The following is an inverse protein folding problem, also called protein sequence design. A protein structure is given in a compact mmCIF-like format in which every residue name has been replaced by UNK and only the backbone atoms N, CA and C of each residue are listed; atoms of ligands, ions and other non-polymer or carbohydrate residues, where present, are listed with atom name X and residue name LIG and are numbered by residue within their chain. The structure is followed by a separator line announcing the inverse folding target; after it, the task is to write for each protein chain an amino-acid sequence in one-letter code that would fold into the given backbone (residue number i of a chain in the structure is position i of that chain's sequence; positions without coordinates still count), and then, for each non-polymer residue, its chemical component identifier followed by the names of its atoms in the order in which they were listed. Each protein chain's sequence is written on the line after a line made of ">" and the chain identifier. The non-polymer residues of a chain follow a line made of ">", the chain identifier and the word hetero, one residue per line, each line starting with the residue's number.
data_IF_619387231415
#
_entry.id   IF_619387231415
#
_cell.length_a   1.000
_cell.length_b   1.000
_cell.length_c   1.000
_cell.angle_alpha   90.00
_cell.angle_beta   90.00
_cell.angle_gamma   90.00
#
_symmetry.space_group_name_H-M   'P 1'
#
loop_
_entity.id
_entity.type
_entity.pdbx_description
1 polymer ?
#
# COMPACT_ATOMS: atom_id res chain seq x y z
N UNK A 1 -23.14 -5.81 8.70
CA UNK A 1 -22.12 -4.92 8.07
C UNK A 1 -21.84 -3.77 9.22
N UNK A 2 -20.91 -3.29 9.29
CA UNK A 2 -20.47 -2.34 10.02
C UNK A 2 -19.74 -0.89 9.34
N UNK A 3 -19.91 0.06 8.99
CA UNK A 3 -18.63 0.95 8.15
C UNK A 3 -18.41 2.23 8.99
N UNK A 4 -17.02 2.51 8.78
CA UNK A 4 -16.50 2.69 9.66
C UNK A 4 -15.28 3.77 9.14
N UNK A 5 -15.45 4.52 9.25
CA UNK A 5 -14.32 5.94 9.07
C UNK A 5 -13.33 6.25 10.01
N UNK A 6 -11.95 6.07 10.33
CA UNK A 6 -11.06 6.34 10.98
C UNK A 6 -9.97 7.49 10.71
N UNK A 7 -10.04 8.67 11.53
CA UNK A 7 -9.20 9.48 11.20
C UNK A 7 -7.89 9.35 11.80
N UNK A 8 -6.70 10.15 11.34
CA UNK A 8 -5.39 10.69 12.40
C UNK A 8 -4.75 9.20 12.90
N UNK A 9 -4.76 8.36 12.23
CA UNK A 9 -4.35 6.66 12.82
C UNK A 9 -5.27 6.22 13.59
N UNK A 10 -6.57 6.66 13.38
CA UNK A 10 -7.14 5.80 14.05
C UNK A 10 -7.76 6.84 15.41
N UNK A 11 -7.08 8.01 16.16
CA UNK A 11 -7.04 8.59 17.22
C UNK A 11 -8.62 8.47 17.03
N UNK A 12 -9.29 9.82 16.25
CA UNK A 12 -10.54 10.01 16.10
C UNK A 12 -11.31 8.65 15.15
N UNK A 13 -12.59 8.35 15.66
CA UNK A 13 -13.31 7.01 14.77
C UNK A 13 -14.88 7.34 14.70
N UNK A 14 -15.58 7.38 13.72
CA UNK A 14 -16.59 7.55 13.06
C UNK A 14 -17.47 6.14 12.56
N UNK A 15 -18.05 5.74 13.51
CA UNK A 15 -19.03 4.76 12.95
C UNK A 15 -20.46 4.89 12.65
N UNK A 16 -20.45 4.79 11.14
CA UNK A 16 -21.63 5.49 11.05
C UNK A 16 -22.95 4.77 11.59
N UNK A 17 -24.14 5.95 12.04
CA UNK A 17 -25.28 4.99 12.52
C UNK A 17 -26.03 4.46 12.17
N UNK A 18 -26.48 5.02 10.65
CA UNK A 18 -27.53 4.13 9.93
C UNK A 18 -26.23 3.72 8.68
N UNK A 19 -26.59 2.08 8.77
CA UNK A 19 -25.61 1.48 6.99
C UNK A 19 -26.32 2.06 6.02
N UNK A 20 -26.27 2.64 4.57
CA UNK A 20 -26.00 3.04 3.83
C UNK A 20 -26.74 1.91 2.85
N UNK A 21 -28.01 2.11 2.28
CA UNK A 21 -28.57 0.73 1.45
C UNK A 21 -27.46 0.12 0.02
N UNK A 22 -27.08 0.82 -0.31
CA UNK A 22 -26.07 0.30 -1.36
C UNK A 22 -24.85 1.19 -1.19
N UNK A 23 -23.68 0.73 -1.81
CA UNK A 23 -22.20 1.26 -2.21
C UNK A 23 -22.15 0.96 -3.45
N UNK A 24 -21.80 2.04 -4.19
CA UNK A 24 -21.50 2.20 -5.16
C UNK A 24 -19.70 2.30 -5.05
N UNK A 25 -18.97 1.17 -6.14
CA UNK A 25 -17.52 1.03 -6.29
C UNK A 25 -16.98 1.22 -7.76
N UNK A 26 -16.24 2.22 -8.19
CA UNK A 26 -16.17 2.56 -9.55
C UNK A 26 -14.51 1.87 -9.46
N UNK A 27 -13.68 1.34 -9.96
CA UNK A 27 -12.27 0.87 -10.44
C UNK A 27 -12.42 1.38 -12.01
N UNK A 28 -11.30 2.01 -12.35
CA UNK A 28 -11.67 2.52 -13.73
C UNK A 28 -10.22 2.97 -14.44
N UNK A 29 -9.25 2.47 -15.46
CA UNK A 29 -8.15 2.54 -16.05
C UNK A 29 -8.28 3.85 -16.72
N UNK A 30 -6.98 4.21 -16.91
CA UNK A 30 -6.52 4.91 -18.00
C UNK A 30 -6.56 4.61 -19.47
N UNK A 31 -8.17 5.23 -20.71
CA UNK A 31 -7.79 4.97 -22.12
C UNK A 31 -7.57 5.47 -22.81
N UNK A 32 -6.71 5.64 -24.02
CA UNK A 32 -6.59 6.46 -24.80
C UNK A 32 -7.03 6.01 -26.13
N UNK A 33 -7.76 6.09 -26.94
CA UNK A 33 -7.95 5.77 -28.68
C UNK A 33 -6.89 6.38 -29.79
N UNK A 34 -6.86 5.95 -30.13
CA UNK A 34 -5.98 6.32 -31.38
C UNK A 34 -6.32 5.71 -33.09
N UNK A 35 -6.81 6.62 -32.88
CA UNK A 35 -6.83 6.55 -35.18
C UNK A 35 -5.70 6.44 -35.75
N UNK A 36 -5.60 4.77 -36.46
CA UNK A 36 -4.40 4.87 -37.27
C UNK A 36 -4.75 4.98 -38.86
N UNK A 37 -4.36 5.64 -39.64
CA UNK A 37 -4.53 5.79 -40.69
C UNK A 37 -4.91 4.26 -41.71
N UNK A 38 -5.40 3.88 -42.24
CA UNK A 38 -5.55 2.07 -42.78
C UNK A 38 -5.86 1.00 -41.86
N UNK A 39 -5.78 1.48 -40.24
CA UNK A 39 -5.34 0.49 -39.66
C UNK A 39 -7.17 0.60 -38.76
N UNK A 40 -7.57 1.63 -38.50
CA UNK A 40 -8.81 1.87 -37.49
C UNK A 40 -7.97 2.25 -36.30
N UNK A 41 -9.24 2.26 -35.61
CA UNK A 41 -8.87 2.63 -34.00
C UNK A 41 -8.42 1.52 -33.80
N UNK A 42 -7.47 2.14 -32.65
CA UNK A 42 -6.56 1.43 -31.83
C UNK A 42 -6.77 2.02 -29.89
N UNK A 43 -6.84 0.79 -29.57
CA UNK A 43 -6.97 1.49 -28.03
C UNK A 43 -5.95 1.10 -26.84
N UNK A 44 -5.08 2.16 -26.50
CA UNK A 44 -3.71 1.71 -25.77
C UNK A 44 -4.66 2.21 -23.84
N UNK A 45 -3.99 0.94 -23.07
CA UNK A 45 -4.41 0.81 -22.08
C UNK A 45 -3.70 1.43 -21.34
N UNK A 46 -4.08 2.55 -20.53
CA UNK A 46 -2.96 3.39 -19.52
C UNK A 46 -3.70 2.95 -17.87
N UNK A 47 -2.68 3.57 -17.35
CA UNK A 47 -2.68 2.97 -15.80
C UNK A 47 -4.45 2.98 -14.80
N UNK A 48 -4.43 1.70 -14.15
CA UNK A 48 -5.18 1.82 -12.99
C UNK A 48 -5.26 3.47 -12.27
N UNK A 49 -6.93 3.75 -12.33
CA UNK A 49 -7.24 5.02 -11.45
C UNK A 49 -7.61 4.81 -10.11
N UNK A 50 -7.44 5.54 -9.17
CA UNK A 50 -7.89 5.47 -7.88
C UNK A 50 -9.22 4.72 -8.11
N UNK A 51 -9.57 3.98 -7.07
CA UNK A 51 -11.36 3.57 -7.18
C UNK A 51 -11.79 4.82 -6.28
N UNK A 52 -13.10 4.91 -6.34
CA UNK A 52 -14.21 5.99 -6.37
C UNK A 52 -15.49 4.84 -5.34
N UNK A 53 -15.59 5.90 -4.26
CA UNK A 53 -16.65 5.30 -3.44
C UNK A 53 -17.51 6.29 -3.27
N UNK A 54 -19.04 5.60 -3.73
CA UNK A 54 -20.26 6.87 -3.50
C UNK A 54 -20.99 5.76 -2.83
N UNK A 55 -21.71 6.85 -1.72
CA UNK A 55 -23.02 6.37 -0.87
C UNK A 55 -23.76 6.98 -0.36
N UNK A 56 -24.68 7.00 -0.28
CA UNK A 56 -25.62 7.63 0.88
C UNK A 56 -26.44 7.17 2.03
N UNK A 57 -26.94 7.90 3.07
CA UNK A 57 -27.32 7.88 4.05
C UNK A 57 -28.05 8.36 5.05
N UNK A 58 -28.46 8.48 6.19
CA UNK A 58 -28.95 9.70 7.06
C UNK A 58 -28.03 9.59 8.42
N UNK A 59 -28.24 10.61 9.07
CA UNK A 59 -27.36 10.86 10.74
C UNK A 59 -29.36 10.80 11.86
N UNK A 60 -29.73 10.01 11.83
CA UNK A 60 -30.81 9.62 12.88
C UNK A 60 -31.07 11.10 14.01
N UNK A 61 -31.91 11.68 14.23
CA UNK A 61 -31.73 12.64 15.71
C UNK A 61 -32.15 11.75 17.17
N UNK A 62 -32.98 10.67 17.13
CA UNK A 62 -33.20 9.85 17.44
C UNK A 62 -32.61 8.52 17.22
N UNK A 63 -32.62 7.66 18.43
CA UNK A 63 -32.27 6.07 18.22
C UNK A 63 -33.42 5.39 17.90
N UNK A 64 -33.44 4.59 16.70
CA UNK A 64 -34.55 3.46 16.41
C UNK A 64 -33.42 2.25 16.19
N UNK A 65 -34.19 1.44 16.76
CA UNK A 65 -33.16 -0.12 16.79
C UNK A 65 -33.86 -0.93 15.36
N UNK A 66 -34.53 -0.36 14.90
CA UNK A 66 -34.31 -0.82 13.11
C UNK A 66 -33.79 -0.43 12.39
N UNK A 67 -32.89 0.57 12.17
CA UNK A 67 -31.97 0.73 11.25
C UNK A 67 -31.07 1.40 12.05
N UNK A 68 -30.39 1.89 13.15
CA UNK A 68 -29.62 2.19 13.82
C UNK A 68 -28.68 1.31 14.58
N UNK A 69 -27.29 1.61 13.87
CA UNK A 69 -26.63 0.65 14.89
C UNK A 69 -25.79 0.24 15.77
N UNK A 70 -25.92 1.62 16.47
CA UNK A 70 -25.80 1.81 18.10
C UNK A 70 -26.91 2.19 18.65
N UNK A 71 -26.90 2.46 20.53
CA UNK A 71 -28.01 3.45 21.07
C UNK A 71 -27.03 4.44 21.47
N UNK A 72 -25.29 4.92 21.76
CA UNK A 72 -25.15 6.13 21.78
C UNK A 72 -24.96 6.74 21.04
N UNK A 73 -26.24 7.37 20.17
CA UNK A 73 -25.75 8.49 19.16
C UNK A 73 -25.35 9.86 19.46
N UNK A 74 -24.78 10.15 18.82
CA UNK A 74 -24.56 11.77 18.61
C UNK A 74 -25.31 12.60 18.01
N UNK A 75 -25.55 13.83 18.08
CA UNK A 75 -26.10 14.82 17.34
C UNK A 75 -26.21 14.71 15.94
N UNK A 76 -26.99 14.67 15.42
CA UNK A 76 -26.39 15.02 13.66
C UNK A 76 -25.61 15.89 13.03
N UNK A 77 -25.80 17.11 13.50
CA UNK A 77 -25.13 18.10 13.26
C UNK A 77 -23.38 18.16 13.70
N UNK A 78 -23.21 17.22 14.99
CA UNK A 78 -21.87 16.87 15.30
C UNK A 78 -21.16 15.82 14.35
N UNK A 79 -21.60 15.06 13.73
CA UNK A 79 -21.19 14.04 12.73
C UNK A 79 -21.09 15.18 11.12
N UNK A 80 -21.68 15.99 10.83
CA UNK A 80 -21.77 16.54 9.85
C UNK A 80 -20.20 17.52 9.98
N UNK A 81 -20.25 18.23 11.48
CA UNK A 81 -19.36 18.73 12.00
C UNK A 81 -17.75 18.33 11.99
N UNK A 82 -17.93 16.66 12.19
CA UNK A 82 -16.71 15.83 12.52
C UNK A 82 -15.93 15.77 10.44
N UNK A 83 -17.22 15.47 9.62
CA UNK A 83 -17.12 14.57 8.52
C UNK A 83 -16.58 16.34 7.73
N UNK A 84 -16.85 17.01 7.87
CA UNK A 84 -16.46 18.81 7.00
C UNK A 84 -15.15 18.83 7.96
N UNK A 85 -14.66 18.87 9.29
CA UNK A 85 -13.67 19.51 9.29
C UNK A 85 -12.34 18.32 8.51
N UNK A 86 -13.12 17.06 8.91
CA UNK A 86 -12.14 15.80 8.25
C UNK A 86 -11.98 16.21 6.54
N UNK A 87 -12.82 16.80 5.84
CA UNK A 87 -12.68 17.18 4.74
C UNK A 87 -11.47 18.53 4.80
N UNK A 88 -11.90 19.26 5.62
CA UNK A 88 -11.26 20.60 5.46
C UNK A 88 -9.76 20.43 5.66
N UNK A 89 -9.17 19.34 6.49
CA UNK A 89 -8.18 18.99 7.01
C UNK A 89 -7.50 18.61 5.68
N UNK A 90 -8.11 18.22 4.53
CA UNK A 90 -7.22 17.88 3.06
C UNK A 90 -7.00 16.12 3.68
N UNK A 91 -6.37 15.83 5.08
CA UNK A 91 -6.03 14.44 5.09
C UNK A 91 -6.62 13.16 5.18
N UNK A 92 -5.73 12.02 4.58
CA UNK A 92 -6.76 10.96 4.38
C UNK A 92 -7.01 9.99 5.43
N UNK A 93 -8.07 9.62 5.30
CA UNK A 93 -8.93 8.94 6.37
C UNK A 93 -8.81 7.44 5.92
N UNK A 94 -9.39 6.56 7.19
CA UNK A 94 -9.24 4.79 6.65
C UNK A 94 -10.93 4.68 6.59
N UNK A 95 -11.28 4.09 5.20
CA UNK A 95 -12.60 3.51 5.23
C UNK A 95 -12.58 1.65 5.23
N UNK A 96 -13.15 1.57 6.08
CA UNK A 96 -13.53 0.37 6.23
C UNK A 96 -14.66 -0.26 6.53
N UNK A 97 -14.82 -1.45 5.73
CA UNK A 97 -16.68 -2.13 5.63
C UNK A 97 -16.42 -3.35 6.79
N UNK A 98 -17.00 -3.61 7.75
CA UNK A 98 -17.01 -5.27 8.18
C UNK A 98 -17.55 -6.02 7.50
N UNK A 99 -17.34 -7.55 7.27
CA UNK A 99 -17.24 -8.31 5.94
C UNK A 99 -17.36 -8.02 5.00
N UNK A 100 -16.06 -7.08 4.72
CA UNK A 100 -15.98 -7.20 2.80
C UNK A 100 -14.23 -6.65 2.82
N UNK A 101 -13.69 -6.63 1.56
CA UNK A 101 -12.43 -6.30 1.42
C UNK A 101 -12.21 -5.19 1.51
N UNK A 102 -13.73 -4.71 1.56
CA UNK A 102 -13.25 -2.69 1.77
C UNK A 102 -12.21 -2.33 3.20
N UNK A 103 -10.78 -2.29 3.00
CA UNK A 103 -10.28 -1.46 3.99
C UNK A 103 -8.96 -0.58 3.16
N UNK A 104 -9.39 0.16 2.45
CA UNK A 104 -8.56 1.48 1.92
C UNK A 104 -8.52 2.76 2.83
N UNK A 105 -7.59 3.38 2.58
CA UNK A 105 -7.39 4.97 2.83
C UNK A 105 -7.98 5.70 1.93
N UNK A 106 -8.56 6.86 2.23
CA UNK A 106 -9.50 7.57 1.01
C UNK A 106 -9.23 9.40 1.53
N UNK A 107 -9.53 9.30 0.42
CA UNK A 107 -9.44 11.31 0.71
C UNK A 107 -11.50 11.77 0.38
N UNK A 108 -11.68 12.40 1.20
CA UNK A 108 -13.08 12.47 1.27
C UNK A 108 -13.44 13.69 0.10
N UNK A 109 -14.41 13.55 -0.98
CA UNK A 109 -14.00 14.40 -2.15
C UNK A 109 -15.25 14.90 -2.43
N UNK A 110 -16.36 14.79 -2.11
CA UNK A 110 -17.69 15.49 -1.97
C UNK A 110 -18.55 15.12 -0.17
N UNK A 111 -19.00 16.26 0.35
CA UNK A 111 -20.00 15.48 1.40
C UNK A 111 -21.32 16.50 1.24
N UNK A 112 -22.57 16.32 0.68
CA UNK A 112 -23.37 16.81 0.50
C UNK A 112 -24.68 16.57 1.56
N UNK A 113 -25.31 17.06 2.08
CA UNK A 113 -26.40 16.99 3.05
C UNK A 113 -27.25 17.91 3.14
N UNK A 114 -28.83 17.11 3.69
CA UNK A 114 -29.89 17.85 3.54
C UNK A 114 -31.02 17.56 4.41
N UNK A 115 -32.01 18.62 4.79
CA UNK A 115 -33.11 18.25 6.03
C UNK A 115 -33.91 18.27 5.46
N UNK A 116 -34.57 16.86 5.47
CA UNK A 116 -36.07 16.86 4.46
C UNK A 116 -37.07 17.24 5.43
N UNK A 117 -38.17 17.79 4.82
CA UNK A 117 -39.31 18.60 5.10
C UNK A 117 -40.60 17.07 5.90
N UNK A 118 -40.36 16.72 6.72
CA UNK A 118 -41.87 16.02 7.06
C UNK A 118 -40.97 14.90 8.16
N UNK A 119 -39.25 14.89 8.35
CA UNK A 119 -38.45 14.31 9.27
C UNK A 119 -37.82 14.94 10.18
N UNK A 120 -38.11 15.85 10.75
CA UNK A 120 -37.38 17.03 11.73
C UNK A 120 -36.21 16.67 12.39
N UNK A 121 -35.18 16.50 12.35
CA UNK A 121 -33.69 16.61 12.97
C UNK A 121 -33.24 15.36 12.26
N UNK A 122 -33.35 14.74 11.09
CA UNK A 122 -32.52 13.82 10.45
C UNK A 122 -31.82 14.33 9.47
N UNK A 123 -31.43 14.41 9.51
CA UNK A 123 -30.23 14.63 8.20
C UNK A 123 -29.62 14.06 7.38
N UNK A 124 -29.92 13.76 6.01
CA UNK A 124 -29.55 13.21 4.97
C UNK A 124 -28.28 13.58 4.30
N UNK A 125 -27.45 12.36 3.79
CA UNK A 125 -26.32 13.05 2.88
C UNK A 125 -25.93 11.91 2.00
N UNK A 126 -25.28 12.83 1.04
CA UNK A 126 -23.91 11.76 -0.01
C UNK A 126 -23.03 12.13 -0.01
N UNK A 127 -21.92 10.82 0.74
CA UNK A 127 -20.47 11.11 0.38
C UNK A 127 -20.07 10.08 -0.75
N UNK A 128 -19.27 11.11 -1.05
CA UNK A 128 -18.07 10.69 -2.07
C UNK A 128 -16.46 10.36 -1.78
N UNK A 129 -16.19 9.05 -1.86
CA UNK A 129 -14.55 8.98 -1.06
C UNK A 129 -13.78 8.46 -2.64
N UNK A 130 -12.45 8.55 -1.90
CA UNK A 130 -11.65 8.55 -3.30
C UNK A 130 -10.35 7.63 -2.63
N UNK A 131 -10.02 6.57 -3.02
CA UNK A 131 -8.72 6.02 -2.67
C UNK A 131 -7.58 6.97 -2.91
N UNK A 132 -6.87 7.01 -1.47
CA UNK A 132 -5.57 7.60 -1.51
C UNK A 132 -4.19 7.06 -1.28
N UNK A 133 -3.49 7.00 -2.21
CA UNK A 133 -1.87 6.39 -2.35
C UNK A 133 -0.86 7.20 -1.87
N UNK A 134 -0.01 6.42 -0.99
CA UNK A 134 0.56 7.21 0.04
C UNK A 134 2.06 7.10 -1.26
N UNK A 135 2.51 8.46 -1.38
CA UNK A 135 3.80 8.05 -1.91
C UNK A 135 5.07 8.21 -1.01
N UNK A 136 5.53 7.19 -0.90
CA UNK A 136 7.15 7.19 -0.24
C UNK A 136 7.75 7.73 -1.32
N UNK A 137 8.30 9.15 -1.08
CA UNK A 137 9.33 9.91 -2.14
C UNK A 137 10.48 9.14 -1.14
N UNK A 138 11.63 8.48 -1.98
CA UNK A 138 12.74 8.20 -1.30
C UNK A 138 13.66 9.38 -1.57
N UNK A 139 14.25 9.87 0.06
CA UNK A 139 14.92 10.94 -0.36
C UNK A 139 15.91 10.84 -0.75
N UNK A 140 17.20 10.54 -1.70
CA UNK A 140 18.36 10.24 -1.21
C UNK A 140 18.88 10.79 -0.35
N UNK A 141 19.59 10.31 0.21
CA UNK A 141 20.58 10.86 1.77
C UNK A 141 21.43 11.59 0.97
N UNK A 142 20.99 12.82 0.53
CA UNK A 142 22.99 13.60 0.49
C UNK A 142 23.22 13.38 1.58
N UNK A 143 24.38 12.42 2.05
CA UNK A 143 25.01 12.57 3.40
C UNK A 143 26.17 13.57 3.14
N UNK A 144 25.48 14.94 3.88
CA UNK A 144 26.33 15.84 3.89
C UNK A 144 26.40 16.15 5.62
N UNK A 145 27.28 15.24 6.09
CA UNK A 145 27.63 15.49 7.57
C UNK A 145 27.92 16.79 7.93
N UNK A 146 26.74 16.95 8.82
CA UNK A 146 27.04 18.08 10.00
C UNK A 146 27.05 17.23 10.75
N UNK A 147 28.31 17.65 11.56
CA UNK A 147 28.36 17.51 13.16
C UNK A 147 27.70 18.15 13.96
N UNK A 148 26.95 17.85 14.86
CA UNK A 148 26.29 18.93 15.99
C UNK A 148 25.58 18.35 16.78
N UNK A 149 26.43 18.08 17.64
CA UNK A 149 25.63 17.60 19.14
C UNK A 149 24.80 17.99 19.61
N UNK A 150 23.52 16.89 20.09
CA UNK A 150 22.20 17.92 21.52
C UNK A 150 22.23 16.58 21.48
N UNK A 151 22.55 15.55 22.91
CA UNK A 151 21.62 14.50 23.31
C UNK A 151 20.47 14.78 23.77
N UNK A 152 19.52 14.19 23.41
CA UNK A 152 18.04 14.26 24.66
C UNK A 152 16.97 13.16 23.98
N UNK A 153 17.28 11.99 24.58
CA UNK A 153 16.93 10.97 25.38
C UNK A 153 15.42 10.66 24.28
N UNK A 154 14.81 9.86 23.79
CA UNK A 154 13.82 9.27 23.86
C UNK A 154 13.92 7.65 23.34
N UNK A 155 12.24 7.13 24.03
CA UNK A 155 12.24 5.75 24.68
C UNK A 155 12.48 4.56 23.27
N UNK A 156 13.27 3.47 23.75
CA UNK A 156 13.52 1.99 23.54
C UNK A 156 12.12 1.24 23.58
N UNK A 157 10.87 1.76 22.08
CA UNK A 157 10.03 0.06 22.19
C UNK A 157 10.75 -0.93 21.13
N UNK A 158 11.31 -2.13 21.98
CA UNK A 158 11.10 -3.56 21.15
C UNK A 158 9.56 -3.87 20.89
N UNK A 159 9.37 -3.96 19.83
CA UNK A 159 8.63 -5.09 19.64
C UNK A 159 8.76 -6.13 18.27
N UNK A 160 9.61 -7.48 18.37
CA UNK A 160 9.60 -7.66 16.96
C UNK A 160 8.10 -8.03 16.04
N UNK A 161 8.44 -7.78 14.69
CA UNK A 161 7.47 -8.24 13.85
C UNK A 161 8.02 -8.24 12.38
N UNK A 162 8.28 -9.66 12.46
CA UNK A 162 9.22 -10.19 11.24
C UNK A 162 8.66 -9.49 9.68
N UNK A 163 9.26 -8.70 9.15
CA UNK A 163 8.75 -7.99 7.76
C UNK A 163 9.52 -9.76 6.88
N UNK A 164 8.15 -10.05 6.09
CA UNK A 164 9.17 -10.77 4.85
C UNK A 164 10.20 -10.11 3.97
N UNK A 165 11.43 -10.63 4.11
CA UNK A 165 12.37 -10.22 3.60
C UNK A 165 12.05 -10.90 1.82
N UNK A 166 11.63 -9.79 1.39
CA UNK A 166 12.14 -9.61 -0.32
C UNK A 166 13.26 -9.37 -0.72
N UNK A 167 14.73 -9.52 -0.05
CA UNK A 167 16.11 -9.68 -0.91
C UNK A 167 15.98 -10.64 -1.58
N UNK A 168 15.90 -11.15 -2.59
CA UNK A 168 16.61 -12.44 -3.50
C UNK A 168 17.68 -12.81 -3.28
N UNK A 169 17.67 -13.84 -2.18
CA UNK A 169 18.80 -14.63 -1.91
C UNK A 169 19.38 -14.94 -2.48
N UNK A 170 20.49 -13.98 -3.59
CA UNK A 170 22.00 -14.51 -4.73
C UNK A 170 21.98 -16.36 -4.04
N UNK A 171 21.58 -17.12 -5.08
CA UNK A 171 22.14 -18.36 -4.76
C UNK A 171 23.82 -18.44 -4.58
N UNK A 172 23.88 -19.05 -3.67
CA UNK A 172 25.77 -18.90 -3.32
C UNK A 172 25.97 -20.77 -3.15
N UNK A 173 27.15 -20.77 -4.01
CA UNK A 173 27.78 -22.34 -3.84
C UNK A 173 28.94 -22.01 -3.07
N UNK A 174 29.30 -23.12 -2.31
CA UNK A 174 30.21 -23.60 -1.45
C UNK A 174 31.42 -24.66 -1.92
N UNK A 175 32.66 -24.05 -2.90
CA UNK A 175 33.61 -25.07 -3.42
C UNK A 175 33.99 -26.14 -1.99
N UNK A 176 33.55 -27.39 -2.56
CA UNK A 176 34.36 -28.60 -2.58
C UNK A 176 35.59 -28.97 -2.83
N UNK A 177 36.30 -29.66 -1.51
CA UNK A 177 37.70 -30.30 -1.92
C UNK A 177 38.15 -30.80 -3.94
N UNK A 178 38.79 -30.40 -4.61
CA UNK A 178 38.72 -31.11 -6.07
C UNK A 178 37.74 -30.52 -7.12
N UNK A 179 37.00 -29.46 -6.76
CA UNK A 179 36.25 -28.39 -7.32
C UNK A 179 37.07 -27.61 -8.28
N UNK A 180 36.47 -27.65 -9.71
CA UNK A 180 36.84 -26.63 -10.27
C UNK A 180 35.91 -25.35 -11.12
N UNK A 181 36.26 -24.17 -11.46
CA UNK A 181 35.07 -23.74 -11.41
C UNK A 181 33.95 -24.28 -12.85
N UNK A 182 34.70 -24.65 -13.76
CA UNK A 182 34.17 -25.55 -14.94
C UNK A 182 33.25 -26.36 -14.66
N UNK A 183 33.82 -27.28 -13.03
CA UNK A 183 32.83 -28.43 -12.96
C UNK A 183 31.79 -27.87 -11.95
N UNK A 184 31.99 -26.66 -11.31
CA UNK A 184 30.51 -26.01 -10.95
C UNK A 184 29.60 -25.33 -11.45
N UNK A 185 30.53 -24.56 -12.71
CA UNK A 185 29.33 -24.20 -13.61
C UNK A 185 28.66 -24.68 -14.36
N UNK A 186 29.19 -26.31 -14.85
CA UNK A 186 28.68 -27.31 -15.07
C UNK A 186 27.28 -27.81 -14.47
N UNK A 187 27.39 -27.32 -13.43
CA UNK A 187 26.35 -28.64 -12.75
C UNK A 187 24.79 -27.43 -12.71
N UNK A 188 23.94 -28.00 -12.32
CA UNK A 188 22.70 -28.02 -12.81
C UNK A 188 21.59 -26.78 -12.43
N UNK A 189 22.26 -26.95 -11.02
CA UNK A 189 22.09 -26.29 -9.61
C UNK A 189 22.82 -24.41 -9.66
N UNK A 190 23.74 -24.31 -10.58
CA UNK A 190 24.44 -23.35 -10.74
C UNK A 190 24.65 -22.86 -12.10
N UNK A 191 24.81 -22.99 -13.42
CA UNK A 191 25.02 -22.29 -14.51
C UNK A 191 24.22 -23.19 -15.63
N UNK A 192 24.13 -24.80 -15.40
CA UNK A 192 24.09 -25.54 -16.13
C UNK A 192 25.04 -25.83 -17.69
N UNK A 193 25.98 -25.04 -17.04
CA UNK A 193 26.69 -25.07 -18.47
C UNK A 193 28.40 -24.96 -18.00
N UNK A 194 29.44 -26.06 -18.24
CA UNK A 194 30.83 -25.83 -18.10
C UNK A 194 31.72 -24.14 -18.13
N UNK A 195 30.91 -24.07 -20.00
CA UNK A 195 31.10 -22.94 -20.98
C UNK A 195 31.14 -21.34 -20.08
N UNK A 196 30.04 -21.29 -19.20
CA UNK A 196 30.21 -20.05 -18.89
C UNK A 196 30.32 -20.11 -17.07
N UNK A 197 32.18 -20.76 -16.80
CA UNK A 197 32.62 -20.80 -15.82
C UNK A 197 33.61 -18.94 -16.20
N UNK A 198 33.70 -18.66 -16.88
CA UNK A 198 34.25 -17.03 -17.14
C UNK A 198 33.10 -16.07 -16.22
N UNK A 199 31.84 -16.26 -16.58
CA UNK A 199 30.80 -15.82 -16.11
C UNK A 199 30.72 -15.42 -14.68
N UNK A 200 31.09 -16.85 -13.77
CA UNK A 200 30.92 -17.25 -12.31
C UNK A 200 32.93 -16.45 -11.78
N UNK A 201 33.55 -16.68 -12.61
CA UNK A 201 34.41 -15.83 -12.05
C UNK A 201 34.42 -14.46 -12.13
N UNK A 202 33.91 -14.19 -13.22
CA UNK A 202 33.99 -12.73 -13.42
C UNK A 202 32.80 -11.67 -12.32
N UNK A 203 31.82 -12.66 -11.47
CA UNK A 203 30.84 -12.33 -9.91
C UNK A 203 31.84 -12.62 -9.63
N UNK A 204 32.88 -13.49 -9.07
CA UNK A 204 33.36 -13.86 -7.97
C UNK A 204 35.05 -13.57 -7.93
N UNK A 205 35.08 -12.73 -8.73
CA UNK A 205 36.58 -12.22 -9.27
C UNK A 205 37.41 -11.79 -7.79
N UNK A 206 36.62 -11.16 -6.91
CA UNK A 206 37.12 -10.57 -5.51
C UNK A 206 37.37 -11.34 -4.59
N UNK A 207 36.55 -12.83 -4.75
CA UNK A 207 36.80 -14.02 -3.66
C UNK A 207 38.17 -14.27 -3.80
N UNK A 208 37.58 -14.55 -5.39
CA UNK A 208 38.91 -16.16 -5.75
C UNK A 208 40.29 -15.56 -6.22
N UNK A 209 40.49 -14.03 -6.54
CA UNK A 209 41.90 -13.46 -6.80
C UNK A 209 42.24 -13.38 -8.04
N UNK A 210 43.23 -13.35 -8.34
CA UNK A 210 44.13 -13.43 -10.41
C UNK A 210 44.14 -14.69 -10.42
N UNK A 211 44.10 -15.88 -9.63
CA UNK A 211 44.21 -17.05 -10.90
C UNK A 211 43.22 -18.10 -10.38
N UNK A 212 42.37 -17.93 -11.57
CA UNK A 212 41.17 -19.06 -11.34
C UNK A 212 41.26 -20.47 -10.51
N UNK A 213 42.31 -21.22 -11.32
CA UNK A 213 42.60 -22.34 -10.67
C UNK A 213 42.74 -22.62 -9.43
N UNK A 214 43.10 -21.33 -8.33
CA UNK A 214 43.22 -21.67 -7.32
C UNK A 214 41.70 -21.50 -6.60
N UNK A 215 40.78 -22.52 -6.57
CA UNK A 215 39.69 -22.34 -5.35
C UNK A 215 40.20 -22.81 -4.17
N UNK A 216 39.65 -22.40 -3.21
CA UNK A 216 40.06 -22.60 -2.00
C UNK A 216 38.79 -23.34 -0.87
N UNK A 217 38.80 -24.74 -0.67
CA UNK A 217 37.58 -25.53 -0.23
C UNK A 217 36.65 -24.57 0.95
N UNK A 218 35.77 -24.72 1.07
CA UNK A 218 34.88 -24.11 1.83
C UNK A 218 34.67 -22.05 1.95
N UNK A 219 35.20 -21.50 0.18
CA UNK A 219 35.02 -20.49 -0.48
C UNK A 219 33.55 -20.44 -1.12
N UNK A 220 32.90 -19.44 -0.36
CA UNK A 220 31.31 -19.19 -1.19
C UNK A 220 31.10 -18.67 -2.40
N UNK A 221 30.61 -18.74 -3.73
CA UNK A 221 30.78 -18.16 -4.54
C UNK A 221 29.26 -17.69 -5.02
N UNK A 222 29.32 -16.41 -5.36
CA UNK A 222 28.15 -16.19 -5.88
C UNK A 222 27.64 -16.41 -7.31
N UNK A 223 26.08 -17.42 -7.35
CA UNK A 223 25.83 -17.59 -8.81
C UNK A 223 25.41 -15.75 -9.51
N UNK A 224 25.71 -16.20 -10.71
CA UNK A 224 25.19 -14.93 -11.38
C UNK A 224 23.58 -15.48 -11.80
#
# INVERSE_FOLDING_TARGET
>A
MQFWLKYNNGVEVLWLPVNPESIKTTMTHGYEDVEISNLGEYTIIGNQRLREFSFSSFFPRDYNAGYCSYTNLKEPREYVAIIERWMRSGKPARFIITGTSVNFAVTIRSFEYEERGGEPGDIYYTLSLKEHVFIEIAKKSDNKTMTGSASKVMPKLTSSAKRPNTTVKAKSYTVKAGDSLWKIAQRADVLGNGDRWRELYAKNKSAIGPNPNVLKPGQKLVIP
#
